data_IF_019601131029
#
_entry.id   IF_019601131029
#
_cell.length_a   1.000
_cell.length_b   1.000
_cell.length_c   1.000
_cell.angle_alpha   90.00
_cell.angle_beta   90.00
_cell.angle_gamma   90.00
#
_symmetry.space_group_name_H-M   'P 1'
#
loop_
_entity.id
_entity.type
_entity.pdbx_description
1 polymer ?
#
# COMPACT_ATOMS: atom_id res chain seq x y z
N UNK A 1 -12.17 2.25 -6.37
CA UNK A 1 -11.33 2.81 -5.70
C UNK A 1 -11.28 4.24 -6.18
N UNK A 2 -11.94 4.61 -5.07
CA UNK A 2 -12.21 6.72 -5.42
C UNK A 2 -13.49 7.17 -4.14
N UNK A 3 -12.94 6.91 -3.45
CA UNK A 3 -14.31 7.86 -2.19
C UNK A 3 -13.15 8.15 -0.87
N UNK A 4 -11.78 7.42 -0.73
CA UNK A 4 -10.84 8.09 0.27
C UNK A 4 -10.04 9.29 0.29
N UNK A 5 -10.71 10.47 1.38
CA UNK A 5 -9.83 11.38 0.89
C UNK A 5 -8.47 10.89 1.18
N UNK A 6 -7.43 11.70 1.15
CA UNK A 6 -6.18 11.75 1.16
C UNK A 6 -5.87 12.11 2.86
N UNK A 7 -4.55 11.63 3.35
CA UNK A 7 -4.67 12.00 4.58
C UNK A 7 -4.23 13.04 5.04
N UNK A 8 -3.94 14.12 4.31
CA UNK A 8 -3.67 15.59 4.34
C UNK A 8 -5.26 16.19 3.94
N UNK A 9 -6.83 15.37 3.65
CA UNK A 9 -7.70 16.08 2.45
C UNK A 9 -8.13 16.54 1.68
N UNK A 10 -6.74 15.90 1.14
CA UNK A 10 -6.61 16.16 -0.74
C UNK A 10 -8.27 15.02 -0.99
N UNK A 11 -8.71 15.72 -1.91
CA UNK A 11 -9.30 15.01 -3.23
C UNK A 11 -8.74 14.17 -4.41
N UNK A 12 -7.15 14.13 -4.38
CA UNK A 12 -6.54 13.36 -5.21
C UNK A 12 -5.35 12.37 -4.34
N UNK A 13 -4.92 11.25 -4.80
CA UNK A 13 -4.25 10.56 -3.92
C UNK A 13 -2.67 11.01 -4.29
N UNK A 14 -1.80 10.84 -3.40
CA UNK A 14 -0.32 11.40 -3.10
C UNK A 14 0.22 11.13 -4.50
N UNK A 15 -0.18 10.09 -5.09
CA UNK A 15 0.75 9.35 -6.06
C UNK A 15 -0.66 8.72 -7.11
N UNK A 16 -0.41 8.92 -8.20
CA UNK A 16 -1.57 7.84 -9.22
C UNK A 16 -1.33 6.86 -9.04
N UNK A 17 -0.91 5.99 -7.96
CA UNK A 17 -0.74 4.49 -8.29
C UNK A 17 -0.78 3.60 -6.62
N UNK A 18 -0.57 2.81 -6.41
CA UNK A 18 -0.15 1.84 -5.24
C UNK A 18 1.45 1.76 -4.88
N UNK A 19 1.61 2.24 -3.31
CA UNK A 19 2.82 1.86 -2.83
C UNK A 19 2.91 0.66 -2.72
N UNK A 20 4.11 0.03 -2.70
CA UNK A 20 4.06 -1.23 -2.46
C UNK A 20 5.96 -1.82 -1.39
N UNK A 21 5.83 -2.55 -0.05
CA UNK A 21 6.37 -2.95 0.25
C UNK A 21 7.50 -4.13 -0.52
N UNK A 22 8.69 -3.17 -0.73
CA UNK A 22 9.82 -4.52 -1.15
C UNK A 22 10.20 -5.07 -0.30
N UNK A 23 9.70 -5.58 0.85
CA UNK A 23 10.58 -6.27 2.03
C UNK A 23 9.80 -6.24 3.29
N UNK A 24 9.76 -7.30 3.79
CA UNK A 24 8.86 -7.83 5.30
C UNK A 24 8.97 -6.28 6.01
N UNK A 25 9.86 -5.37 6.10
CA UNK A 25 10.53 -4.34 7.08
C UNK A 25 9.15 -3.28 6.96
N UNK A 26 8.90 -3.15 5.38
CA UNK A 26 8.41 -2.02 4.88
C UNK A 26 6.73 -2.42 5.21
N UNK A 27 6.62 -3.72 5.05
CA UNK A 27 5.41 -4.50 5.09
C UNK A 27 5.04 -3.92 6.66
N UNK A 28 5.86 -4.26 7.40
CA UNK A 28 5.60 -3.82 9.02
C UNK A 28 5.54 -2.55 9.64
N UNK A 29 5.78 -1.66 8.44
CA UNK A 29 5.89 -0.13 8.45
C UNK A 29 4.74 0.53 7.94
N UNK A 30 4.01 -0.16 6.68
CA UNK A 30 2.60 0.56 6.24
C UNK A 30 1.92 -0.06 7.21
N UNK A 31 1.79 -1.43 8.05
CA UNK A 31 1.09 -2.04 8.89
C UNK A 31 0.66 -0.76 9.76
N UNK A 32 2.08 -0.28 10.52
CA UNK A 32 1.83 0.68 11.51
C UNK A 32 1.30 1.70 11.63
N UNK A 33 1.88 2.22 10.39
CA UNK A 33 0.78 3.61 9.50
C UNK A 33 -0.25 3.46 9.34
N UNK A 34 -1.08 2.26 9.11
CA UNK A 34 -2.29 2.63 9.22
C UNK A 34 -3.29 3.37 10.72
N UNK A 35 -3.97 4.50 9.93
CA UNK A 35 -4.67 5.30 10.73
C UNK A 35 -6.11 5.08 10.47
N UNK A 36 -6.61 3.99 9.81
CA UNK A 36 -8.24 3.94 9.15
C UNK A 36 -8.92 3.41 10.60
N UNK A 37 -8.07 3.36 11.83
CA UNK A 37 -8.83 3.38 12.97
C UNK A 37 -9.45 1.48 13.15
N UNK A 38 -8.78 1.03 12.09
CA UNK A 38 -9.80 -1.03 11.39
C UNK A 38 -8.52 -1.56 12.14
N UNK A 39 -8.60 -2.67 11.75
CA UNK A 39 -8.03 -4.18 11.02
C UNK A 39 -7.44 -3.75 9.89
N UNK A 40 -6.53 -4.38 9.03
CA UNK A 40 -5.94 -4.10 7.85
C UNK A 40 -5.50 -5.55 7.19
N UNK A 41 -5.53 -6.08 6.24
CA UNK A 41 -5.36 -7.13 5.41
C UNK A 41 -4.03 -6.96 4.47
N UNK A 42 -3.02 -7.84 4.73
CA UNK A 42 -1.40 -7.62 3.89
C UNK A 42 -1.93 -8.77 2.62
N UNK A 43 -1.32 -8.13 1.51
CA UNK A 43 -1.85 -9.04 0.39
C UNK A 43 -0.20 -9.03 -0.36
N UNK A 44 -0.14 -9.80 -1.38
CA UNK A 44 1.05 -10.21 -1.90
C UNK A 44 1.19 -9.91 -3.42
N UNK A 45 1.39 -9.14 -4.21
CA UNK A 45 1.72 -8.95 -5.18
C UNK A 45 2.57 -9.39 -6.46
N UNK A 46 2.06 -10.24 -7.15
CA UNK A 46 2.56 -11.08 -8.42
C UNK A 46 2.72 -10.66 -9.95
N UNK A 47 3.79 -10.91 -10.20
CA UNK A 47 4.13 -10.47 -12.25
C UNK A 47 4.38 -8.81 -12.03
N UNK A 48 4.52 -8.21 -10.81
CA UNK A 48 5.06 -6.65 -10.82
C UNK A 48 6.75 -6.82 -10.16
N UNK A 49 7.73 -6.45 -10.73
CA UNK A 49 8.96 -6.42 -10.97
C UNK A 49 9.64 -5.03 -10.05
N UNK A 50 10.62 -4.78 -9.58
CA UNK A 50 11.40 -3.84 -8.88
C UNK A 50 11.84 -2.73 -10.00
N UNK A 51 11.70 -2.96 -11.26
CA UNK A 51 11.94 -2.17 -12.09
C UNK A 51 10.68 -1.76 -12.63
N UNK A 52 9.35 -1.82 -12.52
CA UNK A 52 8.12 -1.91 -12.90
C UNK A 52 7.86 -0.35 -11.82
N UNK A 53 8.50 -0.11 -10.86
CA UNK A 53 7.93 0.45 -9.61
C UNK A 53 8.72 1.83 -10.21
N UNK A 54 8.15 2.94 -9.46
CA UNK A 54 8.61 4.76 -9.64
C UNK A 54 9.17 4.91 -8.38
N UNK A 55 9.84 5.59 -7.99
CA UNK A 55 10.28 6.32 -6.73
C UNK A 55 9.46 7.47 -6.61
N UNK A 56 8.99 7.50 -5.41
CA UNK A 56 8.48 8.83 -5.36
C UNK A 56 9.32 10.19 -4.77
N UNK A 57 8.88 11.35 -4.36
CA UNK A 57 9.77 12.14 -4.57
C UNK A 57 10.03 11.86 -2.53
N UNK A 58 9.07 11.30 -2.02
CA UNK A 58 8.71 11.46 -0.43
C UNK A 58 9.67 9.80 -0.32
N UNK A 59 10.04 8.99 -1.24
CA UNK A 59 11.88 8.15 -1.23
C UNK A 59 11.13 6.58 -1.43
N UNK A 60 9.59 6.50 -1.79
CA UNK A 60 9.09 4.90 -1.15
C UNK A 60 8.45 4.72 -2.88
N UNK A 61 8.74 3.67 -3.12
CA UNK A 61 8.19 3.03 -4.41
C UNK A 61 6.78 2.53 -4.54
N UNK A 62 6.58 3.04 -5.76
CA UNK A 62 4.65 2.46 -6.04
C UNK A 62 4.55 2.03 -7.29
N UNK A 63 3.55 1.39 -7.84
CA UNK A 63 3.04 0.79 -9.18
C UNK A 63 2.19 1.81 -9.82
N UNK A 64 2.82 2.61 -10.97
CA UNK A 64 1.77 3.77 -11.17
C UNK A 64 0.67 3.13 -12.38
N UNK A 65 0.02 2.00 -11.43
CA UNK A 65 -0.86 1.50 -12.10
C UNK A 65 -2.23 0.74 -11.29
N UNK A 66 -3.17 0.13 -12.28
CA UNK A 66 -3.97 -0.76 -11.29
C UNK A 66 -3.57 -2.19 -11.27
N UNK A 67 -3.19 -2.97 -10.28
CA UNK A 67 -2.81 -4.03 -9.75
C UNK A 67 -3.90 -4.46 -9.92
N UNK A 68 -4.02 -5.98 -11.16
CA UNK A 68 -5.59 -6.53 -11.17
C UNK A 68 -5.50 -7.94 -9.74
N UNK A 69 -7.05 -7.95 -9.53
CA UNK A 69 -7.15 -9.08 -8.36
C UNK A 69 -6.44 -10.04 -8.66
N UNK A 70 -5.99 -10.77 -9.69
CA UNK A 70 -5.34 -11.52 -10.25
C UNK A 70 -3.84 -12.08 -9.93
N UNK A 71 -3.79 -10.71 -9.63
CA UNK A 71 -1.91 -10.98 -9.28
C UNK A 71 -1.77 -10.28 -7.47
N UNK A 72 -3.05 -10.36 -6.79
CA UNK A 72 -2.74 -10.17 -5.57
C UNK A 72 -2.80 -11.98 -4.93
N UNK A 73 -2.68 -12.13 -3.73
CA UNK A 73 -2.41 -13.34 -2.97
C UNK A 73 -1.95 -12.62 -1.46
N UNK A 74 -3.80 -12.85 -0.62
CA UNK A 74 -4.37 -12.54 0.79
C UNK A 74 -2.91 -13.54 1.93
N UNK A 75 -1.98 -12.72 1.92
CA UNK A 75 -0.71 -13.51 3.18
C UNK A 75 -1.04 -13.59 4.50
N UNK A 76 -1.76 -12.12 5.14
CA UNK A 76 -2.35 -11.95 6.35
C UNK A 76 -3.74 -11.18 6.06
N UNK A 77 -4.63 -11.31 7.09
CA UNK A 77 -5.72 -10.92 7.34
C UNK A 77 -6.19 -10.27 8.49
N UNK A 78 -7.04 -9.49 8.55
CA UNK A 78 -7.39 -8.45 9.89
C UNK A 78 -6.41 -8.29 10.51
N UNK A 79 -5.02 -7.57 10.19
CA UNK A 79 -4.04 -7.42 11.05
C UNK A 79 -4.48 -6.19 11.64
N UNK A 80 -4.62 -6.22 13.29
CA UNK A 80 -5.09 -5.06 14.26
C UNK A 80 -4.09 -3.64 13.93
N UNK A 81 -4.86 -2.49 13.78
CA UNK A 81 -3.62 -1.61 13.76
C UNK A 81 -2.76 -1.73 15.21
N UNK A 82 -1.61 -1.37 14.61
CA UNK A 82 -0.56 -1.12 16.03
C UNK A 82 -0.80 -0.70 17.48
N UNK A 83 -0.90 -0.60 18.44
CA UNK A 83 -1.07 -0.24 19.41
C UNK A 83 -0.08 0.86 19.66
N UNK A 84 -0.08 1.85 20.09
CA UNK A 84 0.74 2.72 20.61
C UNK A 84 0.93 3.36 21.66
#
# INVERSE_FOLDING_TARGET
MGAARGIAGSDQPEQPGCFLALNDFECEWFVRMNNTGGPVDVWEVHGIEDDDLVLSPEGHRYFPGVIAAAQLRLVRRDVPPART
#
